data_IF_797360748320
#
_entry.id   IF_797360748320
#
_cell.length_a   1.000
_cell.length_b   1.000
_cell.length_c   1.000
_cell.angle_alpha   90.00
_cell.angle_beta   90.00
_cell.angle_gamma   90.00
#
_symmetry.space_group_name_H-M   'P 1'
#
loop_
_entity.id
_entity.type
_entity.pdbx_description
1 polymer ?
#
# COMPACT_ATOMS: atom_id res chain seq x y z
N UNK A 1 7.80 23.13 -11.00
CA UNK A 1 7.04 21.61 -10.50
C UNK A 1 7.86 22.06 -9.08
N UNK A 2 6.71 22.02 -7.96
CA UNK A 2 7.61 22.81 -6.78
C UNK A 2 8.48 21.06 -6.26
N UNK A 3 9.79 20.90 -5.95
CA UNK A 3 10.30 19.78 -5.77
C UNK A 3 10.71 19.70 -4.36
N UNK A 4 10.28 21.23 -3.48
CA UNK A 4 10.70 21.13 -2.13
C UNK A 4 9.74 20.36 -1.50
N UNK A 5 7.98 20.10 -1.80
CA UNK A 5 7.39 19.85 -0.95
C UNK A 5 7.70 18.29 -1.52
N UNK A 6 7.85 17.79 -2.67
CA UNK A 6 7.83 16.37 -2.86
C UNK A 6 9.70 15.43 -2.31
N UNK A 7 10.38 16.28 -2.37
CA UNK A 7 11.62 16.04 -1.40
C UNK A 7 11.04 15.91 0.36
N UNK A 8 10.29 17.19 0.94
CA UNK A 8 9.62 16.54 2.43
C UNK A 8 9.07 15.62 2.40
N UNK A 9 8.01 15.22 1.78
CA UNK A 9 7.51 13.93 1.32
C UNK A 9 7.99 12.98 1.10
N UNK A 10 8.92 12.62 0.10
CA UNK A 10 9.50 11.34 0.18
C UNK A 10 10.67 11.04 1.19
N UNK A 11 11.06 12.16 1.72
CA UNK A 11 12.05 11.47 3.18
C UNK A 11 11.47 11.59 4.01
N UNK A 12 10.23 12.48 4.77
CA UNK A 12 9.00 11.73 6.00
C UNK A 12 8.19 10.64 5.39
N UNK A 13 7.97 10.18 4.50
CA UNK A 13 7.37 8.87 3.66
C UNK A 13 8.67 7.54 4.19
N UNK A 14 9.95 7.69 3.37
CA UNK A 14 10.79 6.97 4.45
C UNK A 14 10.47 6.89 5.42
N UNK A 15 10.68 7.47 6.49
CA UNK A 15 10.74 7.70 7.80
C UNK A 15 9.78 6.61 8.39
N UNK A 16 8.73 7.27 7.93
CA UNK A 16 7.03 6.61 8.45
C UNK A 16 6.83 5.01 7.61
N UNK A 17 7.36 5.06 6.88
CA UNK A 17 7.41 3.49 6.17
C UNK A 17 7.77 2.73 6.60
N UNK A 18 9.68 2.71 7.12
CA UNK A 18 10.36 2.30 7.58
C UNK A 18 10.35 2.27 9.11
N UNK A 19 9.93 2.55 9.98
CA UNK A 19 9.03 2.54 11.18
C UNK A 19 7.74 1.55 11.53
N UNK A 20 6.42 2.11 10.33
CA UNK A 20 5.67 1.43 10.31
C UNK A 20 5.33 0.01 9.97
N UNK A 21 6.47 -0.49 9.23
CA UNK A 21 7.06 -1.40 8.33
C UNK A 21 8.10 -2.74 9.77
N UNK A 22 8.56 -1.46 10.35
CA UNK A 22 9.40 -2.42 11.24
C UNK A 22 8.66 -2.77 12.61
N UNK A 23 7.30 -2.33 13.06
CA UNK A 23 6.85 -2.62 13.95
C UNK A 23 5.65 -3.29 13.24
N UNK A 24 5.36 -3.89 11.93
CA UNK A 24 4.84 -5.04 11.97
C UNK A 24 5.44 -6.35 11.69
N UNK A 25 6.80 -6.35 11.41
CA UNK A 25 7.63 -7.06 11.46
C UNK A 25 8.10 -7.60 12.51
N UNK A 26 7.98 -7.10 13.76
CA UNK A 26 7.70 -6.90 15.46
C UNK A 26 6.49 -7.76 15.48
N UNK A 27 5.28 -7.59 15.16
CA UNK A 27 4.14 -8.21 15.51
C UNK A 27 4.05 -9.27 15.00
N UNK A 28 4.50 -9.81 13.81
CA UNK A 28 3.88 -10.95 12.80
C UNK A 28 5.27 -11.92 13.47
N UNK A 29 6.05 -11.67 13.30
CA UNK A 29 7.22 -12.56 14.21
C UNK A 29 6.58 -13.18 15.45
N UNK A 30 6.26 -12.52 16.56
CA UNK A 30 5.70 -12.70 17.88
C UNK A 30 4.96 -14.23 17.77
N UNK A 31 5.49 -15.18 18.81
CA UNK A 31 5.10 -16.38 18.68
C UNK A 31 3.30 -16.45 18.57
N UNK A 32 2.82 -15.67 19.39
CA UNK A 32 1.50 -16.09 19.17
C UNK A 32 0.44 -15.20 18.23
N UNK A 33 1.18 -14.71 16.75
CA UNK A 33 0.45 -13.88 15.96
C UNK A 33 -0.22 -14.57 15.37
N UNK A 34 -1.21 -13.78 14.51
CA UNK A 34 -2.63 -13.99 14.06
C UNK A 34 -1.96 -14.51 12.78
N UNK A 35 -0.60 -13.53 12.01
CA UNK A 35 -0.08 -14.04 11.15
C UNK A 35 0.50 -15.77 10.61
N UNK A 36 1.14 -16.42 12.26
CA UNK A 36 1.40 -17.55 12.31
C UNK A 36 0.21 -18.60 12.02
N UNK A 37 -0.93 -18.08 12.31
CA UNK A 37 -2.37 -18.76 11.79
C UNK A 37 -2.90 -18.90 10.32
N UNK A 38 -2.75 -17.22 9.90
CA UNK A 38 -3.62 -17.28 8.81
C UNK A 38 -2.98 -17.09 7.64
N UNK A 39 -1.32 -16.69 8.07
CA UNK A 39 -0.50 -16.79 6.62
C UNK A 39 0.52 -17.54 6.94
N UNK A 40 0.62 -18.64 7.33
CA UNK A 40 2.14 -19.31 7.72
C UNK A 40 3.06 -19.70 6.98
N UNK A 41 2.55 -19.68 5.32
CA UNK A 41 3.35 -19.66 4.24
C UNK A 41 4.26 -18.17 4.17
N UNK A 42 3.77 -17.19 3.95
CA UNK A 42 4.10 -15.88 4.15
C UNK A 42 4.72 -15.79 4.86
N UNK A 43 4.55 -16.06 6.32
CA UNK A 43 5.40 -15.63 7.23
C UNK A 43 6.95 -16.38 7.48
N UNK A 44 6.82 -17.76 6.87
CA UNK A 44 7.77 -19.14 6.77
C UNK A 44 9.06 -18.26 5.65
N UNK A 45 8.62 -17.38 4.42
CA UNK A 45 8.84 -16.61 3.67
C UNK A 45 10.23 -15.30 4.25
N UNK A 46 8.77 -14.79 5.47
CA UNK A 46 9.56 -13.93 6.01
C UNK A 46 10.51 -14.10 6.93
N UNK A 47 10.22 -15.26 7.45
CA UNK A 47 11.62 -15.79 8.60
C UNK A 47 13.34 -16.18 7.51
N UNK A 48 12.98 -16.68 6.78
CA UNK A 48 13.63 -16.95 5.90
C UNK A 48 14.43 -15.78 5.03
N UNK A 49 13.82 -15.01 4.85
CA UNK A 49 14.42 -13.78 3.70
C UNK A 49 14.63 -12.64 4.95
N UNK A 50 14.35 -12.73 6.59
CA UNK A 50 15.27 -12.17 7.36
C UNK A 50 16.58 -12.54 7.79
N UNK A 51 17.05 -14.03 7.88
CA UNK A 51 17.85 -15.16 8.07
C UNK A 51 18.58 -14.64 6.72
N UNK A 52 18.29 -14.66 5.25
CA UNK A 52 19.10 -14.51 4.41
C UNK A 52 19.82 -13.30 4.21
N UNK A 53 19.14 -12.04 4.61
CA UNK A 53 19.48 -10.83 4.15
C UNK A 53 19.23 -9.87 5.70
N UNK A 54 19.03 -10.12 6.60
CA UNK A 54 18.85 -9.60 7.69
C UNK A 54 17.57 -8.44 8.00
N UNK A 55 17.17 -8.44 8.88
CA UNK A 55 15.69 -7.93 9.09
C UNK A 55 15.44 -6.24 8.92
N UNK A 56 16.65 -5.85 9.26
CA UNK A 56 16.90 -4.34 8.75
C UNK A 56 16.40 -4.02 7.16
N UNK A 57 17.24 -4.95 6.37
CA UNK A 57 17.15 -4.81 5.02
C UNK A 57 15.86 -5.06 4.35
N UNK A 58 15.08 -6.31 4.77
CA UNK A 58 14.16 -6.84 4.56
C UNK A 58 12.82 -5.48 4.94
N UNK A 59 13.25 -4.88 6.26
CA UNK A 59 12.16 -3.69 6.34
C UNK A 59 12.51 -2.52 5.13
N UNK A 60 13.63 -2.40 4.92
CA UNK A 60 13.97 -1.31 3.60
C UNK A 60 13.18 -1.40 2.50
N UNK A 61 13.77 -2.92 2.42
CA UNK A 61 13.09 -3.60 0.84
C UNK A 61 11.47 -3.01 0.72
N UNK A 62 11.06 -3.20 1.72
CA UNK A 62 9.18 -3.73 2.24
C UNK A 62 8.77 -2.02 2.44
N UNK A 63 9.04 -1.42 2.86
CA UNK A 63 9.08 0.18 2.80
C UNK A 63 9.25 0.87 1.54
N UNK A 64 10.47 0.82 0.83
CA UNK A 64 10.15 1.08 -0.36
C UNK A 64 9.42 0.44 -0.83
N UNK A 65 8.86 -0.88 -1.40
CA UNK A 65 7.84 -1.46 -1.81
C UNK A 65 6.82 -0.54 -2.05
N UNK A 66 6.47 -0.33 -0.97
CA UNK A 66 4.98 0.48 -0.21
C UNK A 66 5.24 1.70 -0.95
N UNK A 67 6.09 2.11 -0.79
CA UNK A 67 6.54 3.71 -1.54
C UNK A 67 6.13 4.11 -2.58
N UNK A 68 6.94 2.89 -3.27
CA UNK A 68 6.57 3.00 -4.85
C UNK A 68 5.16 2.93 -4.75
N UNK A 69 4.64 2.04 -4.65
CA UNK A 69 3.10 1.60 -5.20
C UNK A 69 2.21 2.28 -4.52
N UNK A 70 2.57 3.18 -3.74
CA UNK A 70 1.45 4.09 -3.36
C UNK A 70 1.69 5.61 -4.29
N UNK A 71 2.56 5.96 -4.47
CA UNK A 71 3.47 7.09 -5.34
C UNK A 71 2.61 6.50 -6.99
N UNK A 72 2.88 5.52 -7.02
CA UNK A 72 2.31 4.73 -8.56
C UNK A 72 1.09 5.10 -8.52
N UNK A 73 0.04 4.33 -7.86
CA UNK A 73 -1.59 4.42 -7.50
C UNK A 73 -1.78 5.89 -7.77
N UNK A 74 -1.54 6.53 -6.97
CA UNK A 74 -1.68 7.99 -6.87
C UNK A 74 -1.48 8.65 -7.86
N UNK A 75 -0.38 8.71 -8.78
CA UNK A 75 -0.05 8.89 -10.16
C UNK A 75 -0.95 8.79 -11.17
N UNK A 76 -1.40 7.29 -11.25
CA UNK A 76 -2.30 6.90 -11.66
C UNK A 76 -3.74 7.01 -11.95
N UNK A 77 -4.50 7.64 -10.49
CA UNK A 77 -5.34 7.93 -10.13
C UNK A 77 -5.64 9.51 -10.73
N UNK A 78 -4.92 10.57 -10.69
CA UNK A 78 -4.73 11.40 -11.01
C UNK A 78 -4.28 11.46 -12.74
N UNK A 79 -4.13 10.38 -13.43
CA UNK A 79 -3.84 10.89 -14.58
C UNK A 79 -5.07 9.55 -15.47
N UNK A 80 -5.94 9.36 -14.62
CA UNK A 80 -7.50 8.56 -14.97
C UNK A 80 -6.94 7.16 -15.76
N UNK A 81 -5.85 6.88 -15.34
CA UNK A 81 -5.35 5.32 -16.19
C UNK A 81 -5.87 3.93 -15.39
N UNK A 82 -6.71 4.12 -14.15
CA UNK A 82 -7.90 3.34 -13.20
C UNK A 82 -8.96 4.36 -14.19
N UNK A 83 -10.47 3.27 -13.85
CA UNK A 83 -11.70 3.67 -13.95
C UNK A 83 -12.52 4.22 -12.69
N UNK A 84 -11.34 3.37 -11.45
CA UNK A 84 -12.18 3.96 -10.36
C UNK A 84 -10.24 3.97 -9.40
N UNK A 85 -10.64 5.31 -8.54
CA UNK A 85 -9.61 5.63 -8.18
C UNK A 85 -9.05 4.56 -6.48
N UNK A 86 -7.70 4.11 -7.06
CA UNK A 86 -7.22 3.25 -6.25
C UNK A 86 -6.89 4.19 -4.56
N UNK A 87 -6.18 5.12 -4.54
CA UNK A 87 -5.81 5.78 -3.32
C UNK A 87 -6.39 6.80 -3.11
N UNK A 88 -6.97 7.53 -4.11
CA UNK A 88 -7.81 8.78 -4.29
C UNK A 88 -9.14 8.94 -4.25
N UNK A 89 -9.78 9.79 -2.96
CA UNK A 89 -11.19 10.14 -3.10
C UNK A 89 -11.94 10.45 -4.27
N UNK A 90 -12.85 10.33 -4.72
CA UNK A 90 -13.98 11.14 -5.17
C UNK A 90 -14.44 12.53 -5.01
N UNK A 91 -14.47 13.01 -5.93
CA UNK A 91 -14.63 15.02 -5.19
C UNK A 91 -15.77 14.92 -3.79
N UNK A 92 -15.34 15.66 -2.82
CA UNK A 92 -16.10 16.11 -1.64
C UNK A 92 -16.12 14.74 -0.54
N UNK A 93 -15.06 13.56 -0.82
CA UNK A 93 -15.17 12.16 -0.28
C UNK A 93 -13.94 12.45 0.59
N UNK A 94 -14.01 11.32 1.41
CA UNK A 94 -12.35 11.09 2.01
C UNK A 94 -11.87 9.94 2.24
N UNK A 95 -12.90 8.89 1.64
CA UNK A 95 -12.77 7.76 1.49
C UNK A 95 -11.81 7.26 0.07
N UNK A 96 -11.26 6.38 -0.21
CA UNK A 96 -10.35 5.78 -2.02
C UNK A 96 -12.09 5.58 -2.26
N UNK A 97 -11.74 5.67 -3.30
CA UNK A 97 -13.51 5.47 -4.48
C UNK A 97 -13.23 4.15 -4.45
N UNK A 98 -11.96 3.16 -4.92
CA UNK A 98 -12.37 1.62 -4.55
C UNK A 98 -12.99 1.26 -3.62
N UNK A 99 -12.42 1.90 -2.17
CA UNK A 99 -13.47 1.41 -0.52
C UNK A 99 -15.33 2.05 -0.31
N UNK A 100 -14.85 3.44 -1.44
CA UNK A 100 -16.59 3.59 -1.76
C UNK A 100 -17.29 2.98 -2.52
N UNK A 101 -16.59 2.37 -3.36
CA UNK A 101 -17.25 1.52 -4.48
C UNK A 101 -17.98 -0.09 -3.76
N UNK A 102 -16.50 -1.05 -3.37
CA UNK A 102 -16.84 -2.35 -2.40
C UNK A 102 -18.12 -1.82 -1.14
N UNK A 103 -17.94 -0.75 -0.73
CA UNK A 103 -18.90 -0.56 0.29
C UNK A 103 -20.43 -0.21 -0.11
N UNK A 104 -20.57 0.14 -1.72
CA UNK A 104 -21.95 0.12 -2.18
C UNK A 104 -22.01 -1.23 -3.02
N UNK A 105 -21.39 -2.19 -2.80
CA UNK A 105 -21.45 -3.74 -3.05
C UNK A 105 -20.88 -3.98 -4.77
N UNK A 106 -20.01 -2.54 -5.02
CA UNK A 106 -19.33 -2.99 -6.31
C UNK A 106 -17.81 -3.21 -6.09
N UNK A 107 -17.69 -4.15 -6.76
CA UNK A 107 -16.45 -4.65 -7.22
C UNK A 107 -15.86 -5.08 -8.47
N UNK A 108 -14.77 -4.62 -9.25
CA UNK A 108 -14.29 -4.78 -10.17
C UNK A 108 -13.73 -6.35 -10.23
N UNK A 109 -13.98 -7.17 -10.71
CA UNK A 109 -13.92 -8.60 -11.04
C UNK A 109 -12.52 -8.91 -11.76
N UNK A 110 -12.00 -7.90 -12.57
CA UNK A 110 -11.27 -7.74 -12.91
C UNK A 110 -9.22 -7.39 -11.84
N UNK A 111 -10.54 -6.93 -10.96
CA UNK A 111 -9.13 -6.02 -10.06
C UNK A 111 -9.05 -7.03 -9.03
N UNK A 112 -10.39 -7.80 -8.66
CA UNK A 112 -10.23 -8.41 -7.87
C UNK A 112 -10.64 -10.10 -8.06
N UNK A 113 -9.90 -11.05 -9.10
CA UNK A 113 -9.85 -12.12 -10.05
C UNK A 113 -10.62 -13.33 -8.75
N UNK A 114 -10.31 -13.08 -7.65
CA UNK A 114 -10.47 -14.41 -6.85
C UNK A 114 -11.88 -14.07 -5.54
N UNK A 115 -12.84 -15.48 -5.92
CA UNK A 115 -13.79 -14.67 -4.99
C UNK A 115 -14.29 -15.01 -3.71
N UNK A 116 -13.48 -15.83 -3.02
CA UNK A 116 -13.09 -15.98 -1.90
C UNK A 116 -12.74 -14.29 -0.99
N UNK A 117 -11.75 -13.55 -2.15
CA UNK A 117 -11.18 -12.17 -1.75
C UNK A 117 -12.66 -11.19 -1.64
N UNK A 118 -13.28 -11.15 -2.76
CA UNK A 118 -14.55 -10.81 -2.50
C UNK A 118 -15.24 -10.81 -1.82
N UNK A 119 -15.43 -12.10 -1.12
CA UNK A 119 -16.31 -12.10 -0.15
C UNK A 119 -15.89 -12.40 1.65
N UNK A 120 -14.28 -12.10 1.55
CA UNK A 120 -13.79 -11.57 2.81
C UNK A 120 -14.02 -9.79 2.98
N UNK A 121 -13.66 -9.05 1.95
CA UNK A 121 -14.23 -7.78 1.69
C UNK A 121 -15.74 -7.86 1.84
N UNK A 122 -16.47 -8.25 1.35
CA UNK A 122 -18.24 -7.87 1.81
C UNK A 122 -18.14 -8.42 3.29
N UNK A 123 -17.80 -9.82 3.61
CA UNK A 123 -17.75 -9.83 5.04
C UNK A 123 -17.36 -9.21 6.26
N UNK A 124 -16.22 -8.37 6.15
CA UNK A 124 -15.39 -7.58 6.84
C UNK A 124 -16.34 -6.20 6.60
N UNK A 125 -17.01 -5.44 5.36
CA UNK A 125 -17.31 -4.65 5.56
C UNK A 125 -19.04 -4.30 5.46
N UNK A 126 -19.69 -5.65 5.49
CA UNK A 126 -20.83 -6.04 6.80
C UNK A 126 -21.12 -6.10 7.64
N UNK A 127 -19.83 -6.61 7.93
CA UNK A 127 -19.42 -6.48 9.78
C UNK A 127 -19.82 -7.93 10.39
N UNK A 128 -19.78 -9.32 9.22
CA UNK A 128 -20.08 -10.53 8.94
C UNK A 128 -18.87 -11.51 9.51
N UNK A 129 -17.19 -10.51 9.46
CA UNK A 129 -16.40 -11.16 10.05
C UNK A 129 -16.30 -9.96 11.30
N UNK A 130 -15.46 -10.72 12.42
CA UNK A 130 -14.98 -9.95 13.61
C UNK A 130 -13.56 -9.04 13.07
N UNK A 131 -13.92 -8.08 13.23
CA UNK A 131 -12.57 -6.92 13.48
C UNK A 131 -12.60 -5.66 13.51
N UNK A 132 -11.57 -5.17 14.44
CA UNK A 132 -11.51 -3.77 14.93
C UNK A 132 -11.63 -2.99 13.91
N UNK A 133 -10.98 -3.01 13.11
CA UNK A 133 -10.71 -1.88 11.88
C UNK A 133 -11.23 -2.45 10.58
N UNK A 134 -12.99 -2.66 10.20
CA UNK A 134 -13.10 -3.48 9.30
C UNK A 134 -12.85 -3.12 7.64
N UNK A 135 -12.72 -1.79 7.57
CA UNK A 135 -12.84 -0.98 6.56
C UNK A 135 -11.28 -0.96 6.11
N UNK A 136 -10.22 -0.73 7.15
CA UNK A 136 -8.82 -0.91 6.76
C UNK A 136 -8.31 -1.73 6.33
N UNK A 137 -9.08 -3.33 7.15
CA UNK A 137 -8.49 -4.73 6.93
C UNK A 137 -9.09 -4.77 5.28
N UNK A 138 -10.48 -4.39 4.82
CA UNK A 138 -11.15 -4.70 3.33
C UNK A 138 -10.03 -3.80 2.11
N UNK A 139 -10.06 -2.77 2.64
CA UNK A 139 -9.35 -1.60 1.85
C UNK A 139 -7.38 -2.06 1.59
N UNK A 140 -7.25 -2.77 2.51
CA UNK A 140 -5.42 -3.68 2.29
C UNK A 140 -5.68 -4.31 1.66
N UNK A 141 -7.05 -5.36 1.62
CA UNK A 141 -7.09 -6.54 0.06
C UNK A 141 -7.11 -5.84 -1.30
N UNK A 142 -8.91 -4.63 -1.09
CA UNK A 142 -8.61 -4.22 -2.59
C UNK A 142 -7.23 -3.69 -2.64
N UNK A 143 -5.68 -2.97 -1.85
CA UNK A 143 -5.07 -2.65 -2.69
C UNK A 143 -3.82 -3.52 -2.80
N UNK A 144 -4.06 -4.36 -2.34
CA UNK A 144 -3.42 -5.78 -2.97
C UNK A 144 -3.65 -6.09 -3.47
N UNK A 145 -4.84 -6.39 -4.17
CA UNK A 145 -5.48 -6.23 -5.63
C UNK A 145 -4.73 -6.06 -6.62
N UNK A 146 -5.15 -4.56 -6.42
CA UNK A 146 -5.23 -3.22 -7.06
C UNK A 146 -3.69 -3.43 -7.97
N UNK A 147 -2.40 -3.85 -7.03
CA UNK A 147 -0.98 -4.44 -7.30
C UNK A 147 -1.27 -5.22 -8.43
N UNK A 148 -1.40 -6.08 -7.63
CA UNK A 148 -1.70 -7.45 -8.38
C UNK A 148 -2.13 -7.69 -9.83
N UNK A 149 -3.18 -6.80 -10.20
CA UNK A 149 -3.66 -6.56 -11.60
C UNK A 149 -2.50 -5.61 -12.04
N UNK A 150 -1.78 -4.94 -11.60
CA UNK A 150 -1.07 -3.99 -12.25
C UNK A 150 0.14 -4.81 -12.25
N UNK A 151 0.68 -5.75 -12.28
CA UNK A 151 1.93 -6.94 -11.96
C UNK A 151 2.38 -6.93 -13.14
N UNK A 152 1.81 -7.62 -14.30
CA UNK A 152 1.65 -8.21 -15.60
C UNK A 152 2.35 -6.46 -16.58
N UNK A 153 1.48 -5.55 -15.95
CA UNK A 153 1.97 -4.58 -16.97
C UNK A 153 2.93 -3.57 -16.89
N UNK A 154 3.27 -3.77 -16.02
CA UNK A 154 4.14 -2.81 -15.25
C UNK A 154 5.00 -3.08 -13.71
N UNK A 155 5.89 -4.60 -13.73
CA UNK A 155 6.35 -5.10 -12.94
C UNK A 155 7.66 -4.85 -12.32
N UNK A 156 8.04 -4.24 -12.64
CA UNK A 156 9.00 -2.76 -11.95
C UNK A 156 8.60 -2.08 -10.50
N UNK A 157 7.35 -1.75 -10.86
CA UNK A 157 6.73 -0.87 -10.37
C UNK A 157 5.77 -1.73 -9.04
N UNK A 158 5.19 -2.29 -9.85
CA UNK A 158 4.02 -3.44 -8.81
C UNK A 158 4.86 -4.90 -9.22
N UNK A 159 6.05 -4.83 -8.57
CA UNK A 159 6.89 -6.31 -8.45
C UNK A 159 5.93 -7.40 -7.75
N UNK A 160 5.55 -8.35 -8.36
CA UNK A 160 5.14 -9.51 -7.92
C UNK A 160 4.91 -9.50 -7.07
N UNK A 161 4.27 -9.64 -5.77
CA UNK A 161 3.96 -9.46 -4.04
C UNK A 161 4.32 -11.02 -3.51
N UNK A 162 5.60 -11.16 -3.39
CA UNK A 162 5.82 -12.04 -2.03
C UNK A 162 4.53 -12.19 -1.29
N UNK A 163 4.43 -13.30 -0.54
CA UNK A 163 3.18 -12.86 -0.01
C UNK A 163 3.15 -12.36 1.39
N UNK A 164 4.57 -12.72 1.68
CA UNK A 164 5.20 -11.55 3.07
C UNK A 164 5.13 -10.12 3.20
N UNK A 165 5.25 -9.93 1.60
CA UNK A 165 5.11 -8.22 2.30
C UNK A 165 3.60 -7.39 1.92
N UNK A 166 2.40 -8.26 2.16
CA UNK A 166 1.15 -7.99 2.57
C UNK A 166 1.40 -8.14 3.84
N UNK A 167 1.62 -9.02 4.62
CA UNK A 167 1.94 -8.87 6.18
C UNK A 167 2.88 -7.89 6.82
N UNK A 168 3.38 -6.71 5.83
CA UNK A 168 4.16 -5.88 6.27
C UNK A 168 3.55 -4.48 6.02
N UNK A 169 2.47 -4.51 5.03
CA UNK A 169 1.86 -3.11 4.79
C UNK A 169 1.34 -2.40 6.51
N UNK A 170 1.50 -1.13 6.09
CA UNK A 170 1.21 -0.05 7.17
C UNK A 170 -0.24 -0.65 7.26
N UNK A 171 -0.70 -0.34 8.44
CA UNK A 171 -2.42 -0.73 9.27
C UNK A 171 -3.20 0.88 9.14
N UNK A 172 -2.74 1.71 9.16
CA UNK A 172 -3.33 2.64 9.02
C UNK A 172 -3.42 3.84 7.52
N UNK A 173 -4.47 3.20 6.71
CA UNK A 173 -4.20 3.72 5.54
C UNK A 173 -5.47 4.94 5.35
N UNK A 174 -6.58 4.06 5.85
CA UNK A 174 -7.24 5.48 5.85
C UNK A 174 -7.51 6.93 6.91
N UNK A 175 -6.69 7.19 7.24
CA UNK A 175 -6.72 8.21 8.39
C UNK A 175 -6.30 9.48 8.11
N UNK A 176 -6.54 10.83 8.79
CA UNK A 176 -6.07 11.81 8.13
C UNK A 176 -4.29 11.91 8.00
N UNK A 177 -3.85 11.45 9.28
CA UNK A 177 -2.05 11.75 9.66
C UNK A 177 -1.90 9.64 8.54
N UNK A 178 -2.62 9.18 7.99
CA UNK A 178 -2.18 8.29 6.80
C UNK A 178 -0.82 8.36 5.95
N UNK A 179 0.26 7.44 5.43
CA UNK A 179 1.02 7.61 4.99
C UNK A 179 0.19 7.78 3.01
N UNK A 180 -0.97 7.51 2.74
CA UNK A 180 -2.14 7.83 1.78
C UNK A 180 -2.10 9.29 1.92
N UNK A 181 -3.02 9.76 3.11
CA UNK A 181 -3.14 11.24 3.28
C UNK A 181 -1.97 12.20 2.51
N UNK A 182 -1.18 11.58 3.22
CA UNK A 182 0.63 12.60 3.02
C UNK A 182 0.81 12.04 1.20
N UNK A 183 1.15 10.99 0.99
CA UNK A 183 1.04 10.99 -0.62
C UNK A 183 0.06 11.83 -1.65
N UNK A 184 -1.58 11.98 -1.03
CA UNK A 184 -2.42 12.70 -1.96
C UNK A 184 -2.09 14.12 -2.00
N UNK A 185 -1.48 14.56 -0.58
CA UNK A 185 -0.78 16.19 -0.69
C UNK A 185 -0.20 16.54 -1.46
N UNK A 186 1.05 15.64 -1.36
CA UNK A 186 2.23 15.78 -1.82
C UNK A 186 2.24 15.42 -3.57
N UNK A 187 1.63 15.01 -3.60
CA UNK A 187 1.48 14.28 -5.54
C UNK A 187 -0.04 15.17 -5.87
N UNK A 188 -0.25 16.19 -5.73
CA UNK A 188 -1.10 16.70 -6.70
C UNK A 188 -1.24 16.83 -7.74
N UNK A 189 -2.90 17.30 -8.31
CA UNK A 189 -2.83 17.11 -10.17
C UNK A 189 -1.42 18.10 -10.60
N UNK A 190 -1.35 18.96 -10.33
CA UNK A 190 -0.44 19.92 -11.06
C UNK A 190 1.33 19.12 -11.03
N UNK A 191 1.37 18.85 -9.50
CA UNK A 191 2.71 17.85 -9.56
C UNK A 191 2.93 16.78 -10.48
N UNK A 192 1.42 16.04 -10.49
CA UNK A 192 1.34 14.70 -11.49
C UNK A 192 0.96 14.91 -12.84
N UNK A 193 1.27 15.83 -13.34
CA UNK A 193 1.52 16.51 -15.14
C UNK A 193 2.52 16.08 -15.61
N UNK A 194 3.69 15.87 -15.20
CA UNK A 194 4.70 15.56 -15.93
C UNK A 194 5.01 14.31 -14.91
N UNK A 195 5.84 13.25 -16.46
CA UNK A 195 6.39 11.53 -15.34
C UNK A 195 7.80 11.91 -14.90
N UNK A 196 8.00 12.76 -14.91
CA UNK A 196 9.42 13.29 -13.73
C UNK A 196 9.13 13.43 -12.57
N UNK A 197 7.97 13.27 -11.75
CA UNK A 197 7.88 13.64 -10.84
C UNK A 197 7.76 12.07 -9.54
N UNK A 198 7.90 10.72 -10.83
CA UNK A 198 8.12 9.78 -10.09
C UNK A 198 9.45 9.28 -9.93
N UNK A 199 10.39 10.12 -11.24
CA UNK A 199 11.59 10.04 -10.76
C UNK A 199 12.34 10.97 -9.86
N UNK A 200 11.98 11.95 -9.39
CA UNK A 200 12.15 13.06 -8.04
C UNK A 200 11.74 12.38 -6.91
N UNK A 201 10.62 11.66 -6.78
CA UNK A 201 10.12 11.03 -5.58
C UNK A 201 11.30 9.83 -5.29
N UNK A 202 11.64 9.35 -6.11
CA UNK A 202 12.38 8.06 -5.86
C UNK A 202 13.67 8.87 -6.11
N UNK A 203 14.17 9.97 -6.26
CA UNK A 203 15.76 10.71 -6.08
C UNK A 203 15.84 10.81 -4.59
N UNK A 204 14.74 11.54 -4.31
CA UNK A 204 14.43 11.84 -2.87
C UNK A 204 14.80 10.67 -1.85
N UNK A 205 13.56 10.22 -2.21
CA UNK A 205 13.35 8.90 -1.25
C UNK A 205 14.83 8.07 -0.84
N UNK A 206 15.65 7.88 -2.04
CA UNK A 206 17.01 7.52 -1.48
C UNK A 206 18.00 8.13 -1.25
N UNK A 207 18.00 9.54 -1.29
CA UNK A 207 19.08 10.83 -0.93
C UNK A 207 18.97 10.21 0.79
N UNK A 208 18.06 10.32 1.33
CA UNK A 208 17.92 9.99 2.49
C UNK A 208 18.03 9.20 3.62
N UNK A 209 18.87 8.02 2.63
CA UNK A 209 19.61 6.51 3.02
C UNK A 209 20.81 6.96 3.15
N UNK A 210 21.09 8.25 2.18
CA UNK A 210 23.18 8.32 2.29
C UNK A 210 23.25 9.68 3.15
N UNK A 211 22.08 10.63 3.89
CA UNK A 211 22.40 11.16 4.75
C UNK A 211 22.34 10.54 6.29
#
# INVERSE_FOLDING_TARGET
>A
METTVLKRFAQAARRTLTEQVAARVNLVLMAQSAARREAPQALAELEKEIKEHGQHAIIEKVAYTWFNRFCALRFMDVNGYNSIRMVSPLAEQTQPEILAEAKMGHIDERIVPQQAIQQKIYALLEGRLPSHTPEQEAYRLLLVAACNYWQPAMPFMFERIADYTELLMPDDLLSSNSILTATREAMTAEACQDVEVIGWLYQFYISEKKD
#
